data_IF_761125856756
#
_entry.id   IF_761125856756
#
_cell.length_a   1.000
_cell.length_b   1.000
_cell.length_c   1.000
_cell.angle_alpha   90.00
_cell.angle_beta   90.00
_cell.angle_gamma   90.00
#
_symmetry.space_group_name_H-M   'P 1'
#
loop_
_entity.id
_entity.type
_entity.pdbx_description
1 polymer ?
#
# COMPACT_ATOMS: atom_id res chain seq x y z
N UNK A 1 -1.28 -29.48 -10.65
CA UNK A 1 -0.83 -28.34 -11.54
C UNK A 1 0.49 -29.52 -12.25
N UNK A 2 0.71 -29.55 -13.72
CA UNK A 2 1.22 -30.24 -14.39
C UNK A 2 2.53 -29.08 -14.67
N UNK A 3 4.09 -29.96 -14.73
CA UNK A 3 4.95 -29.56 -14.82
C UNK A 3 4.97 -28.33 -15.91
N UNK A 4 4.80 -28.41 -16.77
CA UNK A 4 4.42 -27.79 -18.35
C UNK A 4 3.41 -25.89 -17.61
N UNK A 5 2.16 -26.58 -16.84
CA UNK A 5 1.88 -25.11 -16.85
C UNK A 5 2.51 -24.50 -15.48
N UNK A 6 3.62 -25.10 -14.86
CA UNK A 6 4.65 -24.69 -13.69
C UNK A 6 5.65 -23.47 -14.89
N UNK A 7 6.02 -24.26 -15.55
CA UNK A 7 7.09 -23.36 -16.56
C UNK A 7 6.18 -22.10 -16.92
N UNK A 8 5.22 -22.21 -17.55
CA UNK A 8 4.08 -21.03 -18.03
C UNK A 8 4.10 -19.99 -17.81
N UNK A 9 3.67 -20.37 -15.71
CA UNK A 9 4.02 -19.51 -14.87
C UNK A 9 5.16 -18.46 -14.63
N UNK A 10 6.02 -19.43 -14.54
CA UNK A 10 7.49 -18.98 -14.41
C UNK A 10 8.08 -18.17 -15.39
N UNK A 11 7.95 -18.11 -16.59
CA UNK A 11 7.64 -17.66 -18.23
C UNK A 11 7.05 -16.28 -17.49
N UNK A 12 5.74 -16.40 -17.54
CA UNK A 12 4.86 -15.03 -17.08
C UNK A 12 5.16 -14.28 -16.23
N UNK A 13 5.65 -15.03 -15.08
CA UNK A 13 6.24 -13.75 -13.89
C UNK A 13 7.17 -13.04 -13.91
N UNK A 14 8.42 -13.77 -14.87
CA UNK A 14 9.58 -12.90 -15.44
C UNK A 14 8.94 -11.87 -16.22
N UNK A 15 7.57 -11.79 -17.38
CA UNK A 15 7.71 -11.18 -18.23
C UNK A 15 6.71 -9.89 -17.07
N UNK A 16 6.12 -10.25 -16.24
CA UNK A 16 5.68 -9.55 -15.40
C UNK A 16 6.67 -8.48 -14.50
N UNK A 17 7.93 -9.04 -14.72
CA UNK A 17 9.23 -8.52 -13.53
C UNK A 17 9.87 -7.72 -14.72
N UNK A 18 10.24 -8.29 -15.90
CA UNK A 18 11.06 -7.46 -17.10
C UNK A 18 10.47 -6.58 -17.57
N UNK A 19 9.90 -6.97 -18.46
CA UNK A 19 8.74 -6.24 -20.00
C UNK A 19 7.47 -5.30 -18.76
N UNK A 20 6.86 -5.60 -17.69
CA UNK A 20 6.16 -4.78 -17.17
C UNK A 20 6.47 -4.13 -16.04
N UNK A 21 7.66 -4.22 -15.37
CA UNK A 21 7.73 -3.41 -14.34
C UNK A 21 7.20 -3.17 -13.36
N UNK A 22 6.41 -4.56 -13.06
CA UNK A 22 5.08 -4.91 -11.57
C UNK A 22 6.06 -4.96 -10.44
N UNK A 23 5.38 -4.58 -9.53
CA UNK A 23 6.27 -4.67 -8.29
C UNK A 23 6.12 -5.99 -7.74
N UNK A 24 7.47 -6.61 -6.99
CA UNK A 24 7.20 -7.96 -6.54
C UNK A 24 5.47 -8.18 -5.66
N UNK A 25 5.47 -7.56 -5.13
CA UNK A 25 4.17 -7.43 -4.08
C UNK A 25 2.77 -8.03 -5.56
N UNK A 26 3.25 -7.37 -6.65
CA UNK A 26 2.11 -7.55 -7.45
C UNK A 26 2.31 -9.14 -8.44
N UNK A 27 3.56 -9.25 -8.53
CA UNK A 27 3.93 -10.60 -9.46
C UNK A 27 3.30 -12.11 -8.41
N UNK A 28 3.43 -11.62 -7.01
CA UNK A 28 3.43 -12.78 -6.26
C UNK A 28 1.83 -12.87 -6.12
N UNK A 29 0.99 -11.61 -5.91
CA UNK A 29 -0.71 -12.04 -6.21
C UNK A 29 -0.98 -12.41 -7.46
N UNK A 30 -0.77 -12.12 -8.38
CA UNK A 30 -1.01 -12.64 -10.01
C UNK A 30 -0.41 -13.86 -10.18
N UNK A 31 0.88 -14.42 -9.83
CA UNK A 31 1.31 -16.02 -9.40
C UNK A 31 0.01 -16.72 -8.60
N UNK A 32 -0.11 -16.41 -7.38
CA UNK A 32 -0.90 -16.84 -6.48
C UNK A 32 -2.46 -17.23 -7.01
N UNK A 33 -2.68 -16.05 -7.87
CA UNK A 33 -3.99 -16.22 -8.52
C UNK A 33 -4.11 -17.22 -9.36
N UNK A 34 -3.21 -17.17 -10.53
CA UNK A 34 -3.14 -18.20 -11.61
C UNK A 34 -3.02 -19.53 -11.30
N UNK A 35 -1.91 -19.95 -10.16
CA UNK A 35 -1.81 -20.90 -9.64
C UNK A 35 -2.98 -21.70 -9.08
N UNK A 36 -4.12 -20.95 -8.33
CA UNK A 36 -5.61 -21.40 -8.06
C UNK A 36 -6.18 -21.51 -9.03
N UNK A 37 -5.89 -20.77 -10.12
CA UNK A 37 -6.67 -21.10 -11.59
C UNK A 37 -6.25 -22.51 -11.82
N UNK A 38 -4.84 -22.91 -12.39
CA UNK A 38 -4.38 -24.02 -12.58
C UNK A 38 -4.56 -25.22 -11.92
N UNK A 39 -5.13 -24.91 -10.51
CA UNK A 39 -5.04 -26.11 -9.74
C UNK A 39 -7.03 -26.35 -10.03
N UNK A 40 -7.67 -25.17 -10.36
CA UNK A 40 -8.95 -25.64 -10.64
C UNK A 40 -9.02 -26.45 -11.51
N UNK A 41 -8.31 -25.75 -12.52
CA UNK A 41 -8.45 -26.71 -13.77
C UNK A 41 -7.85 -28.32 -13.92
N UNK A 42 -6.31 -28.15 -13.06
CA UNK A 42 -6.47 -29.71 -12.82
C UNK A 42 -6.79 -30.86 -12.69
N UNK A 43 -7.91 -30.09 -11.31
CA UNK A 43 -9.21 -30.91 -10.96
C UNK A 43 -10.17 -30.65 -11.15
N UNK A 44 -10.47 -30.78 -12.46
CA UNK A 44 -11.24 -31.29 -13.33
C UNK A 44 -10.69 -32.26 -14.92
N UNK A 45 -9.57 -31.86 -14.71
CA UNK A 45 -8.35 -32.79 -15.66
C UNK A 45 -7.37 -32.74 -14.91
N UNK A 46 -6.83 -33.89 -14.65
CA UNK A 46 -5.17 -34.02 -13.96
C UNK A 46 -3.88 -34.05 -15.39
N UNK A 47 -4.43 -34.26 -16.70
CA UNK A 47 -3.83 -33.81 -17.73
C UNK A 47 -3.99 -32.75 -18.44
N UNK A 48 -4.28 -31.63 -17.95
CA UNK A 48 -5.14 -30.56 -18.29
C UNK A 48 -3.58 -29.62 -18.97
N UNK A 49 -3.92 -28.83 -20.02
CA UNK A 49 -2.28 -28.52 -20.98
C UNK A 49 -3.35 -26.53 -20.82
N UNK A 50 -2.86 -25.89 -21.13
CA UNK A 50 -3.13 -24.61 -21.33
C UNK A 50 -4.05 -24.34 -22.42
N UNK A 51 -4.16 -25.18 -23.28
CA UNK A 51 -5.06 -25.23 -24.55
C UNK A 51 -6.50 -25.78 -23.76
N UNK A 52 -6.58 -26.33 -22.83
CA UNK A 52 -8.02 -26.98 -22.25
C UNK A 52 -8.93 -25.33 -21.74
N UNK A 53 -8.03 -24.15 -21.16
CA UNK A 53 -8.13 -22.96 -20.83
C UNK A 53 -9.45 -22.50 -21.65
N UNK A 54 -10.62 -22.67 -21.18
CA UNK A 54 -11.53 -21.76 -21.93
C UNK A 54 -12.35 -20.74 -21.01
N UNK A 55 -13.24 -20.05 -22.06
CA UNK A 55 -14.31 -19.31 -20.87
C UNK A 55 -15.11 -19.95 -19.88
N UNK A 56 -15.85 -21.17 -19.98
CA UNK A 56 -16.07 -21.83 -19.33
C UNK A 56 -15.44 -22.00 -18.02
N UNK A 57 -14.39 -22.44 -17.97
CA UNK A 57 -13.55 -22.77 -17.11
C UNK A 57 -13.09 -21.87 -16.05
N UNK A 58 -12.73 -20.61 -17.54
CA UNK A 58 -12.62 -19.24 -16.18
C UNK A 58 -13.72 -18.66 -15.64
N UNK A 59 -15.00 -18.91 -15.16
CA UNK A 59 -16.50 -18.76 -14.99
C UNK A 59 -16.57 -19.73 -13.84
N UNK A 60 -16.10 -21.19 -14.18
CA UNK A 60 -16.42 -21.98 -13.43
C UNK A 60 -15.30 -21.27 -12.11
N UNK A 61 -14.06 -21.14 -12.35
CA UNK A 61 -13.28 -20.64 -11.68
C UNK A 61 -13.53 -19.43 -10.56
N UNK A 62 -13.96 -18.48 -10.96
CA UNK A 62 -14.50 -17.49 -10.45
C UNK A 62 -15.38 -17.70 -9.59
N UNK A 63 -16.35 -18.46 -10.14
CA UNK A 63 -17.83 -18.70 -9.81
C UNK A 63 -17.64 -19.46 -8.15
N UNK A 64 -17.09 -20.44 -8.13
CA UNK A 64 -16.38 -21.33 -7.23
C UNK A 64 -16.07 -20.57 -6.16
N UNK A 65 -14.58 -19.46 -6.22
CA UNK A 65 -14.24 -18.59 -5.82
C UNK A 65 -15.05 -17.40 -4.71
N UNK A 66 -16.15 -16.64 -5.78
CA UNK A 66 -17.55 -16.60 -4.97
C UNK A 66 -18.05 -16.94 -4.14
N UNK A 67 -18.37 -18.38 -4.33
CA UNK A 67 -18.96 -19.49 -3.52
C UNK A 67 -18.03 -19.38 -2.12
N UNK A 68 -17.37 -19.67 -2.15
CA UNK A 68 -16.22 -19.87 -0.90
C UNK A 68 -15.81 -18.26 -0.15
N UNK A 69 -16.69 -17.35 -0.48
CA UNK A 69 -16.60 -16.26 -0.01
C UNK A 69 -15.59 -15.10 0.00
N UNK A 70 -14.70 -15.41 -1.10
CA UNK A 70 -13.83 -14.32 -1.42
C UNK A 70 -14.31 -13.06 -1.73
N UNK A 71 -13.81 -12.52 -1.45
CA UNK A 71 -14.27 -10.85 -1.37
C UNK A 71 -14.24 -10.18 -3.36
N UNK A 72 -15.21 -9.18 -3.20
CA UNK A 72 -15.13 -8.79 -4.93
C UNK A 72 -13.81 -8.29 -5.49
N UNK A 73 -13.18 -7.81 -4.43
CA UNK A 73 -12.09 -6.86 -4.79
C UNK A 73 -10.95 -8.07 -5.11
N UNK A 74 -11.12 -9.18 -4.07
CA UNK A 74 -10.28 -10.71 -4.46
C UNK A 74 -10.69 -10.59 -6.25
N UNK A 75 -12.14 -10.79 -6.18
CA UNK A 75 -12.26 -11.65 -8.17
C UNK A 75 -12.37 -10.74 -8.62
N UNK A 76 -12.23 -9.67 -9.14
CA UNK A 76 -11.98 -8.39 -9.69
C UNK A 76 -10.86 -8.50 -10.23
N UNK A 77 -9.67 -8.48 -9.34
CA UNK A 77 -7.97 -8.67 -9.52
C UNK A 77 -7.67 -9.77 -9.99
N UNK A 78 -8.00 -11.14 -9.03
CA UNK A 78 -8.28 -12.82 -10.35
C UNK A 78 -8.61 -12.45 -11.85
N UNK A 79 -9.67 -12.26 -11.69
CA UNK A 79 -10.33 -11.42 -13.16
C UNK A 79 -9.37 -10.46 -14.14
N UNK A 80 -8.48 -9.73 -13.36
CA UNK A 80 -7.62 -8.95 -14.10
C UNK A 80 -6.35 -9.42 -14.36
N UNK A 81 -5.75 -10.47 -13.18
CA UNK A 81 -4.58 -11.20 -13.56
C UNK A 81 -4.79 -11.99 -14.67
N UNK A 82 -6.15 -12.85 -14.39
CA UNK A 82 -6.20 -14.12 -15.95
C UNK A 82 -6.63 -13.14 -17.05
N UNK A 83 -6.58 -11.97 -17.50
CA UNK A 83 -7.04 -11.14 -18.79
C UNK A 83 -5.24 -10.43 -19.18
N UNK A 84 -4.83 -10.57 -18.15
CA UNK A 84 -3.20 -10.73 -18.69
C UNK A 84 -2.39 -11.36 -19.11
N UNK A 85 -2.62 -12.31 -18.15
CA UNK A 85 -1.63 -13.59 -18.25
C UNK A 85 -2.68 -14.09 -19.95
N UNK A 86 -3.50 -14.38 -20.57
CA UNK A 86 -4.01 -14.71 -21.32
C UNK A 86 -3.96 -13.92 -23.15
N UNK A 87 -4.21 -12.84 -23.02
CA UNK A 87 -3.51 -12.13 -23.38
C UNK A 87 -1.87 -12.23 -23.66
N UNK A 88 -1.33 -12.36 -22.51
CA UNK A 88 0.00 -12.58 -22.99
C UNK A 88 0.31 -14.00 -23.34
N UNK A 89 -0.17 -14.66 -23.14
CA UNK A 89 -0.16 -16.45 -23.63
C UNK A 89 -0.33 -16.56 -24.85
N UNK A 90 -1.47 -15.69 -25.70
CA UNK A 90 -1.77 -15.57 -26.71
C UNK A 90 -0.87 -15.08 -28.07
N UNK A 91 -0.16 -13.88 -27.44
CA UNK A 91 0.84 -13.00 -27.85
C UNK A 91 2.14 -14.03 -28.21
N UNK A 92 2.43 -14.59 -27.27
CA UNK A 92 3.28 -15.61 -27.58
C UNK A 92 2.77 -17.15 -27.43
N UNK A 93 2.11 -17.18 -28.59
CA UNK A 93 1.74 -18.11 -29.67
C UNK A 93 1.08 -19.27 -28.64
N UNK A 94 1.20 -19.20 -27.05
CA UNK A 94 0.79 -20.17 -26.27
C UNK A 94 -0.66 -20.71 -26.28
N UNK A 95 -1.24 -19.83 -26.91
CA UNK A 95 -2.70 -20.00 -26.64
C UNK A 95 -3.46 -19.24 -28.37
N UNK A 96 -3.86 -19.81 -29.07
CA UNK A 96 -4.48 -19.61 -30.69
C UNK A 96 -5.62 -18.47 -30.07
N UNK A 97 -6.22 -18.73 -29.05
CA UNK A 97 -7.08 -17.05 -29.22
C UNK A 97 -7.13 -17.20 -27.70
N UNK A 98 -7.49 -15.51 -27.25
CA UNK A 98 -7.81 -15.12 -25.57
C UNK A 98 -8.89 -15.62 -25.26
N UNK A 99 -9.16 -16.68 -24.15
CA UNK A 99 -10.46 -17.03 -23.69
C UNK A 99 -10.98 -16.38 -22.77
N UNK A 100 -10.06 -15.22 -22.09
CA UNK A 100 -10.90 -13.91 -21.34
C UNK A 100 -11.26 -12.57 -22.01
N UNK A 101 -11.22 -12.65 -23.28
CA UNK A 101 -11.61 -11.47 -23.92
C UNK A 101 -13.08 -11.09 -23.48
N UNK A 102 -14.29 -12.07 -23.21
CA UNK A 102 -15.50 -11.54 -22.98
C UNK A 102 -15.66 -12.24 -21.56
N UNK A 103 -14.84 -12.22 -20.59
CA UNK A 103 -14.57 -12.33 -19.35
C UNK A 103 -15.06 -11.10 -18.58
N UNK A 104 -15.85 -10.97 -17.76
CA UNK A 104 -16.51 -9.78 -17.58
C UNK A 104 -16.33 -9.15 -16.14
N UNK A 105 -15.27 -8.39 -15.84
CA UNK A 105 -15.36 -8.09 -14.57
C UNK A 105 -15.86 -7.24 -13.72
N UNK A 106 -16.43 -8.12 -12.11
CA UNK A 106 -17.41 -7.86 -11.29
C UNK A 106 -17.01 -6.25 -11.14
N UNK A 107 -18.53 -5.41 -11.06
CA UNK A 107 -18.13 -3.82 -11.47
C UNK A 107 -17.86 -3.74 -9.90
N UNK A 108 -17.18 -3.18 -9.25
CA UNK A 108 -16.95 -3.03 -8.25
C UNK A 108 -17.88 -1.82 -7.78
N UNK A 109 -18.71 -1.52 -6.02
CA UNK A 109 -19.43 -1.10 -6.31
C UNK A 109 -18.15 0.36 -5.04
N UNK A 110 -17.83 1.23 -5.87
CA UNK A 110 -17.11 2.32 -5.21
C UNK A 110 -17.86 2.82 -4.29
N UNK A 111 -17.82 2.10 -3.04
CA UNK A 111 -18.15 3.02 -2.11
C UNK A 111 -17.15 3.98 -1.78
N UNK A 112 -17.15 5.54 -1.56
CA UNK A 112 -16.25 6.61 -0.76
C UNK A 112 -15.86 5.82 0.03
N UNK A 113 -14.33 5.57 0.19
CA UNK A 113 -13.62 5.45 1.24
C UNK A 113 -14.16 6.54 2.38
N UNK A 114 -14.40 5.35 3.71
CA UNK A 114 -14.15 5.76 4.96
C UNK A 114 -13.29 7.28 5.07
N UNK A 115 -13.87 8.24 5.68
CA UNK A 115 -12.70 9.39 6.23
C UNK A 115 -12.97 9.53 7.66
N UNK A 116 -12.03 9.91 8.48
CA UNK A 116 -12.04 10.64 9.71
C UNK A 116 -12.67 12.03 9.68
N UNK A 117 -13.07 12.70 10.29
CA UNK A 117 -13.39 14.31 10.87
C UNK A 117 -12.09 14.27 11.66
N UNK A 118 -11.92 15.49 11.42
CA UNK A 118 -11.18 15.92 11.58
C UNK A 118 -10.89 15.87 13.54
N UNK A 119 -12.00 15.82 14.18
CA UNK A 119 -12.24 15.62 15.83
C UNK A 119 -11.32 14.24 15.85
N UNK A 120 -11.80 13.41 15.23
CA UNK A 120 -12.12 11.86 15.15
C UNK A 120 -10.16 11.74 14.97
N UNK A 121 -9.64 12.63 13.88
CA UNK A 121 -7.96 12.01 13.80
C UNK A 121 -7.15 12.77 14.76
N UNK A 122 -7.80 13.89 15.58
CA UNK A 122 -7.19 14.42 17.02
C UNK A 122 -7.64 13.32 18.15
N UNK A 123 -8.50 12.77 18.14
CA UNK A 123 -8.37 11.84 19.05
C UNK A 123 -7.86 10.65 19.06
N UNK A 124 -7.51 10.30 18.41
CA UNK A 124 -7.12 8.64 17.02
C UNK A 124 -5.61 9.26 17.64
N UNK A 125 -4.90 10.43 17.40
CA UNK A 125 -3.40 11.14 17.61
C UNK A 125 -3.10 11.05 18.76
N UNK A 126 -4.07 11.92 19.82
CA UNK A 126 -4.28 12.05 21.45
C UNK A 126 -4.11 10.67 21.84
N UNK A 127 -4.97 9.59 22.16
CA UNK A 127 -5.05 8.05 22.34
C UNK A 127 -3.41 7.16 22.08
N UNK A 128 -3.40 8.04 20.92
CA UNK A 128 -1.36 7.40 20.83
C UNK A 128 -0.73 8.04 21.54
N UNK A 129 -1.00 8.67 21.90
CA UNK A 129 0.28 10.08 22.52
C UNK A 129 0.15 9.35 23.94
N UNK A 130 -1.52 9.75 24.68
CA UNK A 130 -1.36 8.67 25.81
C UNK A 130 -1.07 7.80 26.25
N UNK A 131 -1.40 6.89 25.01
CA UNK A 131 -0.93 5.26 25.14
C UNK A 131 1.05 5.42 25.45
N UNK A 132 1.56 6.32 25.06
CA UNK A 132 3.20 6.43 25.15
C UNK A 132 3.59 7.05 26.08
N UNK A 133 3.20 7.50 27.23
CA UNK A 133 3.81 8.50 28.25
C UNK A 133 4.62 7.50 29.19
N UNK A 134 4.47 6.19 29.15
CA UNK A 134 5.13 5.81 30.10
C UNK A 134 6.13 4.92 29.62
N UNK A 135 7.09 5.25 28.60
CA UNK A 135 7.78 5.30 27.56
C UNK A 135 8.00 3.56 27.09
N UNK A 136 6.93 3.38 27.24
CA UNK A 136 6.87 1.84 26.85
C UNK A 136 7.35 1.80 24.99
N UNK A 137 8.45 0.97 24.68
CA UNK A 137 8.91 1.09 23.55
C UNK A 137 8.29 0.23 22.05
N UNK A 138 6.99 -0.29 22.26
CA UNK A 138 6.49 -0.36 21.59
C UNK A 138 4.82 0.40 21.13
N UNK A 139 4.44 1.19 22.55
CA UNK A 139 3.76 2.30 22.22
C UNK A 139 4.56 3.56 21.58
N UNK A 140 5.90 4.11 22.19
CA UNK A 140 6.22 4.70 20.93
C UNK A 140 6.52 4.67 20.01
N UNK A 141 6.63 3.33 19.48
CA UNK A 141 6.82 3.32 17.92
C UNK A 141 5.17 3.22 17.25
N UNK A 142 4.44 3.31 17.97
CA UNK A 142 3.11 2.97 17.33
C UNK A 142 2.52 4.26 17.23
N UNK A 143 2.76 5.07 18.52
CA UNK A 143 2.69 6.55 17.98
C UNK A 143 3.17 7.40 16.81
N UNK A 144 4.26 6.73 16.66
CA UNK A 144 5.27 7.44 15.65
C UNK A 144 4.70 6.99 14.35
N UNK A 145 3.99 5.56 14.39
CA UNK A 145 3.26 4.87 13.06
C UNK A 145 2.41 6.52 12.73
N UNK A 146 1.53 6.00 13.53
CA UNK A 146 -0.20 7.16 13.15
C UNK A 146 0.39 8.61 12.91
N UNK A 147 1.00 8.92 13.75
CA UNK A 147 1.76 10.47 13.69
C UNK A 147 2.28 10.72 11.84
N UNK A 148 2.75 9.87 11.45
CA UNK A 148 3.71 9.60 10.37
C UNK A 148 3.07 9.73 9.51
N UNK A 149 1.93 8.74 9.20
CA UNK A 149 0.89 8.42 8.45
C UNK A 149 0.17 9.56 8.08
N UNK A 150 -0.28 10.07 9.51
CA UNK A 150 -1.55 10.99 9.33
C UNK A 150 -0.87 12.51 8.64
N UNK A 151 0.23 12.55 9.22
CA UNK A 151 0.81 14.42 8.64
C UNK A 151 1.82 14.24 7.54
N UNK A 152 1.98 13.08 6.98
CA UNK A 152 2.98 12.93 5.76
C UNK A 152 1.56 12.47 4.46
N UNK A 153 1.15 11.57 4.98
CA UNK A 153 0.59 10.82 4.43
C UNK A 153 0.94 9.90 3.28
N UNK A 154 2.42 9.35 3.62
CA UNK A 154 2.94 8.20 2.33
C UNK A 154 2.30 7.26 2.92
N UNK A 155 2.50 5.71 1.96
CA UNK A 155 2.18 5.05 1.81
C UNK A 155 2.64 4.29 3.01
N UNK A 156 1.73 3.04 3.57
CA UNK A 156 2.67 2.50 4.53
C UNK A 156 4.30 1.51 3.76
N UNK A 157 4.20 1.34 2.74
CA UNK A 157 5.55 0.84 2.02
C UNK A 157 6.59 1.87 2.02
N UNK A 158 6.25 3.14 1.70
CA UNK A 158 7.05 3.92 2.04
C UNK A 158 7.54 4.25 3.25
N UNK A 159 6.55 4.34 4.72
CA UNK A 159 6.83 4.42 5.87
C UNK A 159 7.50 2.98 6.45
N UNK A 160 7.34 2.10 5.93
CA UNK A 160 8.04 0.17 6.24
C UNK A 160 9.75 0.48 6.12
N UNK A 161 10.08 1.02 4.33
CA UNK A 161 10.88 0.83 4.05
C UNK A 161 11.87 2.72 4.51
N UNK A 162 11.31 3.03 5.53
CA UNK A 162 12.41 4.36 5.92
C UNK A 162 13.49 4.30 6.35
N UNK A 163 14.51 4.64 6.00
CA UNK A 163 15.91 4.06 6.99
C UNK A 163 16.34 5.45 7.47
N UNK A 164 16.75 5.89 9.04
CA UNK A 164 17.20 6.93 9.68
C UNK A 164 17.26 7.93 8.53
N UNK A 165 18.64 8.00 7.59
CA UNK A 165 19.46 8.76 7.23
C UNK A 165 18.29 9.93 6.02
N UNK A 166 17.23 8.42 5.99
CA UNK A 166 16.02 9.22 4.73
C UNK A 166 15.24 10.70 5.88
N UNK A 167 15.53 11.27 7.03
CA UNK A 167 15.10 11.60 7.74
C UNK A 167 15.91 13.01 8.50
N UNK A 168 15.72 14.26 7.55
CA UNK A 168 16.57 15.39 8.07
C UNK A 168 15.31 15.65 9.12
N UNK A 169 15.75 15.79 10.42
CA UNK A 169 15.19 15.90 12.10
C UNK A 169 15.05 17.56 11.81
N UNK A 170 16.05 18.59 10.97
CA UNK A 170 16.46 19.44 11.46
C UNK A 170 15.51 20.81 10.62
N UNK A 171 15.08 19.98 9.02
CA UNK A 171 14.54 20.43 8.53
C UNK A 171 13.22 20.23 8.44
N UNK A 172 12.59 19.03 9.30
CA UNK A 172 11.71 18.49 9.49
C UNK A 172 10.87 17.62 8.31
N UNK A 173 11.84 17.06 7.23
CA UNK A 173 11.65 16.55 5.80
C UNK A 173 11.94 14.85 6.07
N UNK A 174 11.09 13.95 5.27
CA UNK A 174 11.33 12.66 4.30
C UNK A 174 11.77 12.47 3.47
N UNK A 175 12.60 11.60 2.99
CA UNK A 175 12.92 11.08 1.71
C UNK A 175 12.24 9.60 1.60
N UNK A 176 11.42 10.04 0.51
CA UNK A 176 10.77 8.71 0.37
C UNK A 176 10.86 8.41 -1.47
N UNK A 177 10.80 6.82 -1.30
CA UNK A 177 11.03 6.75 -2.87
C UNK A 177 9.61 6.05 -3.18
N UNK A 178 9.01 6.63 -4.25
CA UNK A 178 7.86 6.19 -4.86
C UNK A 178 7.54 4.77 -5.89
N UNK A 179 6.88 4.80 -6.58
CA UNK A 179 6.83 3.81 -7.95
C UNK A 179 7.33 4.65 -8.67
N UNK A 180 8.37 3.21 -9.44
CA UNK A 180 9.54 3.61 -9.71
C UNK A 180 10.81 3.92 -9.80
N UNK A 181 11.14 4.04 -8.69
CA UNK A 181 12.52 5.03 -7.95
C UNK A 181 12.66 5.93 -8.16
N UNK A 182 11.23 7.06 -8.32
CA UNK A 182 11.24 8.24 -7.80
C UNK A 182 11.15 8.82 -6.40
N UNK A 183 12.02 9.57 -6.40
CA UNK A 183 12.73 10.38 -5.20
C UNK A 183 11.34 11.29 -5.28
N UNK A 184 10.49 11.69 -3.27
CA UNK A 184 10.10 12.85 -3.33
C UNK A 184 10.62 13.42 -1.91
N UNK A 185 10.45 14.25 -1.28
CA UNK A 185 10.62 14.86 -0.59
C UNK A 185 9.29 15.57 0.48
N UNK A 186 8.83 14.99 1.45
CA UNK A 186 7.51 15.20 2.32
C UNK A 186 7.91 15.83 3.53
N UNK A 187 7.09 17.30 4.05
CA UNK A 187 7.47 17.52 4.80
C UNK A 187 6.30 17.15 6.74
N UNK A 188 6.97 17.15 7.32
CA UNK A 188 6.38 16.73 8.48
C UNK A 188 5.98 18.15 9.80
N UNK A 189 5.19 17.91 10.55
CA UNK A 189 4.81 19.04 11.48
C UNK A 189 5.73 18.51 13.02
N UNK A 190 5.19 19.41 13.56
CA UNK A 190 5.58 19.42 15.27
C UNK A 190 5.46 17.62 16.30
N UNK A 191 4.21 17.73 15.91
CA UNK A 191 3.69 16.48 16.49
C UNK A 191 4.48 15.15 16.20
N UNK A 192 4.53 15.04 15.46
CA UNK A 192 5.24 14.08 14.35
C UNK A 192 6.90 14.05 14.46
N UNK A 193 7.49 15.04 14.71
CA UNK A 193 8.46 15.31 15.06
C UNK A 193 9.13 14.82 16.47
N UNK A 194 7.92 14.99 17.08
CA UNK A 194 8.51 14.89 18.82
C UNK A 194 8.05 13.50 19.02
N UNK A 195 7.27 12.96 17.97
CA UNK A 195 6.88 11.36 18.24
C UNK A 195 8.20 10.32 17.45
N UNK A 196 9.27 10.87 16.53
CA UNK A 196 9.96 10.03 15.77
C UNK A 196 11.29 10.80 17.02
N UNK A 197 11.24 11.96 17.69
CA UNK A 197 12.22 11.98 18.62
C UNK A 197 12.32 11.02 19.97
N UNK A 198 11.57 11.08 20.09
CA UNK A 198 10.70 10.05 21.79
C UNK A 198 11.05 8.62 21.33
N UNK A 199 10.61 7.95 19.46
CA UNK A 199 11.23 7.14 19.60
C UNK A 199 12.55 6.75 19.08
N UNK A 200 12.85 7.34 18.17
CA UNK A 200 14.82 6.97 18.16
C UNK A 200 15.68 7.12 19.17
N UNK A 201 15.34 7.96 20.17
CA UNK A 201 15.97 8.55 21.40
C UNK A 201 16.17 7.63 22.69
N UNK A 202 14.12 6.82 23.39
CA UNK A 202 13.87 6.18 24.30
C UNK A 202 13.56 4.77 24.10
N UNK A 203 13.14 4.40 22.53
CA UNK A 203 11.84 3.34 22.33
C UNK A 203 12.94 2.30 21.14
N UNK A 204 13.62 2.99 19.96
CA UNK A 204 14.18 2.32 19.28
C UNK A 204 15.55 1.33 19.57
N UNK A 205 16.16 1.75 20.40
CA UNK A 205 17.44 1.29 20.72
C UNK A 205 17.24 -0.03 21.69
N UNK A 206 15.55 -0.42 22.81
CA UNK A 206 14.94 -1.26 23.43
C UNK A 206 14.95 -2.46 22.53
N UNK A 207 14.85 -2.37 20.95
CA UNK A 207 14.76 -3.07 20.29
C UNK A 207 15.25 -3.66 18.99
N UNK A 208 16.18 -2.93 19.10
CA UNK A 208 17.03 -2.97 18.32
C UNK A 208 17.90 -4.18 18.45
N UNK A 209 18.69 -4.65 17.60
CA UNK A 209 19.53 -6.05 17.48
C UNK A 209 20.06 -5.98 16.01
N UNK A 210 21.18 -7.11 15.96
CA UNK A 210 22.00 -7.10 14.88
C UNK A 210 21.36 -7.34 13.39
N UNK A 211 20.08 -7.68 13.38
CA UNK A 211 19.15 -7.19 11.89
C UNK A 211 18.63 -6.40 12.17
N UNK A 212 18.87 -4.80 12.84
CA UNK A 212 18.00 -3.83 12.45
C UNK A 212 18.23 -3.37 11.57
N UNK A 213 19.92 -2.92 11.28
CA UNK A 213 20.31 -2.22 10.23
C UNK A 213 19.76 -1.14 10.70
N UNK A 214 19.84 0.17 9.44
CA UNK A 214 19.44 1.70 9.14
C UNK A 214 17.81 1.80 9.23
N UNK A 215 16.82 0.83 9.67
CA UNK A 215 15.56 0.77 9.67
C UNK A 215 15.06 1.69 10.85
N UNK A 216 14.17 2.76 10.65
CA UNK A 216 13.38 3.43 11.49
C UNK A 216 12.40 3.09 12.50
N UNK A 217 11.65 2.51 11.62
CA UNK A 217 10.85 1.42 12.18
C UNK A 217 10.71 -0.12 12.49
N UNK A 218 10.81 -0.54 13.86
CA UNK A 218 11.31 -2.09 14.29
C UNK A 218 9.79 -2.69 14.47
N UNK A 219 9.92 -4.02 14.20
CA UNK A 219 8.76 -4.60 14.52
C UNK A 219 9.10 -5.39 16.35
N UNK A 220 8.13 -5.97 16.62
CA UNK A 220 8.77 -6.96 18.00
C UNK A 220 10.31 -7.58 18.16
N UNK A 221 10.65 -8.23 16.93
CA UNK A 221 11.75 -8.81 17.11
C UNK A 221 12.69 -8.01 16.68
N UNK A 222 12.95 -6.75 16.52
CA UNK A 222 14.16 -5.85 16.69
C UNK A 222 14.40 -5.54 14.22
N UNK A 223 13.85 -6.50 13.77
CA UNK A 223 14.10 -6.50 12.25
C UNK A 223 12.97 -5.17 11.87
N UNK A 224 12.84 -5.00 10.44
CA UNK A 224 11.89 -3.81 9.99
C UNK A 224 11.03 -4.23 9.94
N UNK A 225 10.24 -3.59 10.59
CA UNK A 225 8.61 -3.70 10.25
C UNK A 225 7.90 -4.30 8.77
N UNK A 226 7.09 -5.09 9.72
CA UNK A 226 6.22 -5.42 8.38
C UNK A 226 4.80 -4.69 8.26
N UNK A 227 4.26 -4.55 7.01
CA UNK A 227 2.97 -3.85 6.30
C UNK A 227 1.96 -4.06 7.29
N UNK A 228 1.83 -5.52 7.45
CA UNK A 228 0.63 -5.75 8.39
C UNK A 228 0.32 -5.13 10.18
N UNK A 229 1.66 -5.32 10.40
CA UNK A 229 1.80 -4.78 11.81
C UNK A 229 1.31 -3.34 11.88
N UNK A 230 1.99 -2.72 10.78
CA UNK A 230 1.44 -1.31 10.97
C UNK A 230 0.10 -1.22 10.70
N UNK A 231 -0.78 -1.61 9.71
CA UNK A 231 -2.06 -1.85 9.86
C UNK A 231 -2.17 -2.51 11.13
N UNK A 232 -2.42 -3.61 11.76
CA UNK A 232 -2.36 -3.70 13.19
C UNK A 232 -2.56 -2.74 14.02
N UNK A 233 -1.70 -1.65 14.26
CA UNK A 233 -1.38 -0.75 15.27
C UNK A 233 -2.83 0.63 13.96
N UNK A 234 -2.66 0.66 13.58
CA UNK A 234 -4.09 1.42 12.97
C UNK A 234 -5.30 1.27 13.23
N UNK A 235 -5.35 0.08 12.78
CA UNK A 235 -6.75 -0.37 13.02
C UNK A 235 -7.38 -0.35 14.81
N UNK A 236 -5.83 -1.02 15.93
CA UNK A 236 -5.62 -0.69 17.06
C UNK A 236 -6.46 0.71 17.22
N UNK A 237 -5.61 1.52 17.06
CA UNK A 237 -5.39 3.04 17.27
C UNK A 237 -6.90 3.75 17.06
N UNK A 238 -7.65 3.51 15.98
CA UNK A 238 -8.86 3.85 15.37
C UNK A 238 -9.99 3.15 16.67
N UNK A 239 -9.78 2.09 16.65
CA UNK A 239 -10.89 0.90 17.41
C UNK A 239 -10.90 1.79 18.83
N UNK A 240 -10.01 2.26 19.37
CA UNK A 240 -9.69 3.48 20.93
C UNK A 240 -10.91 5.11 20.45
N UNK A 241 -11.27 5.26 19.57
CA UNK A 241 -11.96 6.12 19.26
C UNK A 241 -13.52 6.17 19.08
N UNK A 242 -14.38 6.22 20.14
CA UNK A 242 -15.57 5.99 19.78
C UNK A 242 -16.40 6.60 18.39
N UNK A 243 -17.11 6.06 17.93
CA UNK A 243 -18.06 6.40 16.45
C UNK A 243 -16.70 6.65 15.00
N UNK A 244 -15.22 6.58 15.90
CA UNK A 244 -14.46 6.58 14.07
C UNK A 244 -14.82 5.46 13.20
N UNK A 245 -14.53 5.77 12.14
CA UNK A 245 -14.79 3.93 10.90
C UNK A 245 -13.66 3.63 11.14
N UNK A 246 -13.28 2.19 11.31
CA UNK A 246 -12.34 0.96 11.18
C UNK A 246 -11.37 1.36 9.89
N UNK A 247 -10.91 1.87 9.86
CA UNK A 247 -9.77 2.16 8.73
C UNK A 247 -8.34 2.15 8.89
N UNK A 248 -7.87 1.43 8.02
CA UNK A 248 -6.61 0.94 7.83
C UNK A 248 -5.50 2.75 7.12
N UNK A 249 -4.30 1.97 6.83
CA UNK A 249 -3.69 3.36 6.91
C UNK A 249 -3.39 3.83 5.16
N UNK A 250 -4.30 3.41 4.42
CA UNK A 250 -4.90 4.05 3.26
C UNK A 250 -6.12 5.11 3.47
N UNK A 251 -7.04 4.30 4.42
CA UNK A 251 -8.16 5.44 4.59
C UNK A 251 -7.65 6.57 5.77
N UNK A 252 -6.39 6.40 6.22
CA UNK A 252 -5.57 7.39 7.20
C UNK A 252 -5.30 8.47 6.12
N UNK A 253 -4.36 8.28 4.98
CA UNK A 253 -3.80 8.71 4.41
C UNK A 253 -4.63 9.68 3.32
N UNK A 254 -6.20 8.71 3.05
CA UNK A 254 -6.78 9.93 2.40
C UNK A 254 -7.94 10.52 3.41
N UNK A 255 -8.07 10.55 4.73
CA UNK A 255 -8.23 11.94 5.53
C UNK A 255 -7.44 12.69 5.77
N UNK A 256 -5.95 12.17 5.93
CA UNK A 256 -5.18 13.61 5.73
C UNK A 256 -5.24 14.34 4.30
N UNK A 257 -5.02 13.60 3.19
CA UNK A 257 -5.50 14.44 2.11
C UNK A 257 -6.80 14.97 1.70
N UNK A 258 -7.57 14.36 2.37
CA UNK A 258 -8.90 15.39 2.52
C UNK A 258 -9.02 16.73 3.48
N UNK A 259 -8.49 16.35 4.50
CA UNK A 259 -8.23 17.68 5.24
C UNK A 259 -7.01 18.63 4.85
N UNK A 260 -6.05 18.24 4.42
CA UNK A 260 -5.19 19.23 3.59
C UNK A 260 -5.99 20.29 2.71
N UNK A 261 -7.26 19.21 2.37
CA UNK A 261 -8.00 20.35 1.04
C UNK A 261 -8.75 21.63 1.77
N UNK A 262 -9.43 20.50 3.08
CA UNK A 262 -10.47 21.73 4.10
C UNK A 262 -10.03 22.56 4.14
N UNK A 263 -8.40 22.27 4.63
CA UNK A 263 -7.81 23.56 4.96
C UNK A 263 -7.12 24.41 3.97
N UNK A 264 -7.56 24.42 2.99
CA UNK A 264 -7.25 25.24 2.01
C UNK A 264 -5.82 24.70 0.99
N UNK A 265 -5.31 23.99 0.98
CA UNK A 265 -4.44 23.55 0.38
C UNK A 265 -5.05 22.88 -1.44
N UNK A 266 -4.00 23.34 -2.15
CA UNK A 266 -4.07 23.44 -3.50
C UNK A 266 -4.12 21.90 -3.74
N UNK A 267 -4.79 21.42 -4.52
CA UNK A 267 -5.23 20.06 -5.18
C UNK A 267 -3.44 19.44 -5.90
N UNK A 268 -3.22 20.25 -6.78
CA UNK A 268 -1.88 20.00 -6.94
C UNK A 268 -0.83 19.95 -6.38
N UNK A 269 -0.61 20.47 -5.21
CA UNK A 269 0.24 20.48 -4.00
C UNK A 269 -0.21 19.44 -2.80
N UNK A 270 -1.10 19.12 -2.88
CA UNK A 270 -1.51 17.89 -2.58
C UNK A 270 -1.43 16.39 -2.97
N UNK A 271 -1.46 16.37 -4.38
CA UNK A 271 -1.06 15.37 -5.36
C UNK A 271 0.50 15.02 -5.36
N UNK A 272 1.27 16.35 -5.99
CA UNK A 272 2.40 15.70 -5.44
C UNK A 272 3.32 15.53 -3.99
N UNK A 273 2.43 16.18 -3.34
CA UNK A 273 3.00 15.34 -1.68
C UNK A 273 2.54 13.94 -1.64
N UNK A 274 1.40 13.65 -1.98
CA UNK A 274 1.16 11.96 -1.61
C UNK A 274 1.36 11.11 -3.06
N UNK A 275 2.41 11.79 -4.08
CA UNK A 275 3.23 10.72 -4.84
C UNK A 275 1.90 10.00 -6.10
N UNK A 276 1.01 11.33 -6.45
CA UNK A 276 -0.12 10.52 -7.19
C UNK A 276 0.67 10.69 -8.63
N UNK A 277 0.91 9.30 -9.72
CA UNK A 277 1.57 9.20 -10.71
C UNK A 277 0.56 9.63 -11.74
N UNK A 278 -1.10 9.50 -11.60
CA UNK A 278 -1.76 9.77 -12.50
C UNK A 278 -2.46 10.83 -12.81
N UNK A 279 -1.93 11.96 -13.46
CA UNK A 279 -2.23 12.73 -14.59
C UNK A 279 -1.47 12.68 -15.49
N UNK A 280 -1.95 12.33 -16.70
CA UNK A 280 -0.85 12.57 -17.80
C UNK A 280 -1.04 14.03 -18.58
N UNK A 281 0.16 14.70 -18.12
CA UNK A 281 0.61 15.73 -18.52
C UNK A 281 2.03 15.96 -17.69
N UNK A 282 2.86 15.21 -18.39
CA UNK A 282 4.25 15.39 -18.17
C UNK A 282 4.60 16.90 -19.44
N UNK A 283 4.08 17.90 -18.79
CA UNK A 283 5.10 19.41 -20.06
C UNK A 283 4.48 20.27 -18.89
N UNK A 284 5.62 20.94 -18.50
CA UNK A 284 5.64 22.66 -17.90
C UNK A 284 5.24 22.55 -16.67
N UNK A 285 6.03 22.11 -15.39
CA UNK A 285 5.32 22.71 -14.33
C UNK A 285 7.06 22.68 -13.49
N UNK A 286 7.77 23.39 -12.80
CA UNK A 286 9.09 23.47 -12.18
C UNK A 286 8.13 23.06 -11.29
N UNK A 287 9.60 22.71 -10.53
CA UNK A 287 10.02 21.89 -8.79
C UNK A 287 9.22 22.46 -8.07
N UNK A 288 7.62 22.30 -7.22
CA UNK A 288 7.09 22.62 -6.08
C UNK A 288 8.51 22.52 -5.06
N UNK A 289 9.30 23.46 -4.94
CA UNK A 289 10.23 23.87 -3.50
C UNK A 289 9.55 22.92 -2.01
N UNK A 290 10.31 22.20 -1.77
CA UNK A 290 10.21 21.83 -0.35
C UNK A 290 9.71 22.94 0.29
N UNK A 291 10.18 24.19 0.45
CA UNK A 291 9.55 25.61 1.10
C UNK A 291 7.86 25.80 0.56
N UNK A 292 8.13 25.31 -0.53
CA UNK A 292 5.90 25.62 -0.78
C UNK A 292 5.56 24.91 -0.50
N UNK A 293 5.72 23.16 -0.50
CA UNK A 293 5.09 22.39 -0.07
C UNK A 293 4.68 22.17 1.61
N UNK A 294 6.05 22.57 2.63
CA UNK A 294 6.00 23.02 4.05
C UNK A 294 4.94 24.16 3.80
N UNK A 295 5.23 25.71 3.49
CA UNK A 295 4.23 26.41 3.57
C UNK A 295 3.06 25.66 3.91
N UNK A 296 2.36 24.96 2.35
CA UNK A 296 1.01 24.69 2.63
C UNK A 296 0.79 23.73 3.76
N UNK A 297 1.44 23.05 4.18
CA UNK A 297 1.65 21.61 5.33
C UNK A 297 1.37 22.25 6.06
N UNK A 298 2.15 23.63 6.83
CA UNK A 298 1.94 24.52 7.93
C UNK A 298 0.65 25.15 8.20
N UNK A 299 -0.02 25.71 6.77
CA UNK A 299 -1.12 26.04 6.63
C UNK A 299 -2.27 25.59 7.00
N UNK A 300 -2.42 24.11 6.31
CA UNK A 300 -3.39 23.59 5.67
C UNK A 300 -3.43 22.24 6.53
N UNK A 301 -2.84 21.94 7.30
CA UNK A 301 -2.67 20.74 7.72
C UNK A 301 -2.76 20.76 9.38
N UNK A 302 -4.18 19.81 10.17
CA UNK A 302 -4.47 19.94 11.33
C UNK A 302 -3.36 20.26 12.39
N UNK A 303 -2.38 19.41 12.04
CA UNK A 303 -1.41 18.56 12.91
C UNK A 303 -0.25 18.72 12.11
N UNK A 304 0.10 20.50 11.65
CA UNK A 304 1.33 20.94 11.02
C UNK A 304 2.46 21.80 12.53
#
# INVERSE_FOLDING_TARGET
MTPQLTAILDEFAEHLALERGRSVHTQRAYRGDLTSLFDHLSAVNPDATLADLSLPVLRSWLGAQARQGAARSTVARRTSAVKIFTAWATRRGLLQTDPAIRLQQPKSRRTLPAVLRQDQAAAAMEAAHSGAEQDDPMALRDRLIVEMLYATGIRVSELCGLDVDDIDRSRKVLRVLGKGDKERTVPFGGPAADALTAWLDRGRAHLANSGSGAAVLLGARGRRIDPRQVRTVVHQTMSAVPGAPDIGPHGLRHSAATHLLEGGADLRVVQELLGHSTLATTQLYTHVTVARLRAVHDQAHPRA
#
